data_IF_872211141547
#
_entry.id   IF_872211141547
#
_cell.length_a   1.000
_cell.length_b   1.000
_cell.length_c   1.000
_cell.angle_alpha   90.00
_cell.angle_beta   90.00
_cell.angle_gamma   90.00
#
_symmetry.space_group_name_H-M   'P 1'
#
loop_
_entity.id
_entity.type
_entity.pdbx_description
1 polymer ?
#
# COMPACT_ATOMS: atom_id res chain seq x y z
N UNK A 1 -28.78 16.64 -22.23
CA UNK A 1 -28.43 15.87 -20.78
C UNK A 1 -27.63 14.89 -20.28
N UNK A 2 -26.37 16.18 -20.27
CA UNK A 2 -25.45 14.99 -19.21
C UNK A 2 -25.62 14.82 -18.21
N UNK A 3 -25.65 12.94 -18.19
CA UNK A 3 -25.98 12.68 -16.88
C UNK A 3 -24.78 12.54 -15.78
N UNK A 4 -24.18 13.49 -14.73
CA UNK A 4 -23.13 13.23 -13.71
C UNK A 4 -23.90 12.19 -12.98
N UNK A 5 -23.12 11.12 -13.33
CA UNK A 5 -23.19 9.94 -12.21
C UNK A 5 -22.54 9.69 -11.11
N UNK A 6 -22.79 10.68 -10.21
CA UNK A 6 -22.39 10.97 -9.03
C UNK A 6 -21.99 9.36 -8.43
N UNK A 7 -20.53 8.96 -9.13
CA UNK A 7 -20.24 7.84 -8.49
C UNK A 7 -19.36 8.13 -6.88
N UNK A 8 -20.71 7.63 -5.94
CA UNK A 8 -19.92 7.47 -4.55
C UNK A 8 -19.29 6.80 -4.48
N UNK A 9 -17.82 6.26 -4.34
CA UNK A 9 -16.54 5.64 -3.81
C UNK A 9 -17.02 5.93 -2.27
N UNK A 10 -18.51 4.99 -1.59
CA UNK A 10 -18.44 4.71 -0.54
C UNK A 10 -17.04 3.36 0.17
N UNK A 11 -16.62 4.14 0.69
CA UNK A 11 -14.74 3.68 0.90
C UNK A 11 -15.58 2.12 1.27
N UNK A 12 -15.00 1.26 0.84
CA UNK A 12 -14.87 -0.58 1.15
C UNK A 12 -14.06 0.01 2.25
N UNK A 13 -13.70 0.66 3.34
CA UNK A 13 -12.86 0.70 4.35
C UNK A 13 -12.26 -0.54 4.61
N UNK A 14 -11.19 -1.19 4.32
CA UNK A 14 -10.82 -2.99 4.37
C UNK A 14 -10.66 -3.44 5.93
N UNK A 15 -11.22 -2.54 7.12
CA UNK A 15 -10.87 -2.43 8.45
C UNK A 15 -12.15 -3.12 8.99
N UNK A 16 -11.11 -4.14 9.74
CA UNK A 16 -11.33 -5.23 10.58
C UNK A 16 -12.19 -4.42 12.38
N UNK A 17 -13.13 -5.08 12.61
CA UNK A 17 -13.57 -4.39 13.72
C UNK A 17 -13.46 -5.39 14.99
N UNK A 18 -13.47 -4.94 16.22
CA UNK A 18 -13.45 -5.75 17.56
C UNK A 18 -11.98 -5.99 17.41
N UNK A 19 -10.53 -5.65 16.97
CA UNK A 19 -9.49 -6.20 17.28
C UNK A 19 -8.62 -5.04 17.49
N UNK A 20 -8.90 -4.06 17.81
CA UNK A 20 -8.34 -2.99 18.43
C UNK A 20 -8.98 -2.66 19.68
N UNK A 21 -8.71 -1.96 20.61
CA UNK A 21 -9.61 -1.40 21.79
C UNK A 21 -9.80 -0.27 21.38
N UNK A 22 -11.08 0.55 22.11
CA UNK A 22 -11.63 1.80 21.50
C UNK A 22 -10.62 2.87 21.99
N UNK A 23 -9.37 2.60 22.96
CA UNK A 23 -8.63 3.83 23.37
C UNK A 23 -7.77 4.32 22.69
N UNK A 24 -7.59 2.73 20.86
CA UNK A 24 -6.51 3.43 20.18
C UNK A 24 -7.22 4.11 18.93
N UNK A 25 -8.66 4.97 19.03
CA UNK A 25 -9.31 5.51 18.45
C UNK A 25 -9.59 6.52 19.03
N UNK A 26 -9.27 6.60 19.99
CA UNK A 26 -9.67 7.95 21.80
C UNK A 26 -8.71 8.60 21.25
N UNK A 27 -7.42 8.44 21.06
CA UNK A 27 -5.92 9.32 20.93
C UNK A 27 -5.73 8.96 19.56
N UNK A 28 -5.01 10.24 19.48
CA UNK A 28 -4.23 10.12 18.28
C UNK A 28 -2.77 8.86 17.97
N UNK A 29 -3.47 8.08 17.39
CA UNK A 29 -2.18 6.54 17.25
C UNK A 29 -1.82 6.55 15.96
N UNK A 30 -0.55 5.96 15.39
CA UNK A 30 0.02 6.07 14.38
C UNK A 30 1.13 5.43 14.57
N UNK A 31 1.84 4.57 13.57
CA UNK A 31 3.32 4.09 13.68
C UNK A 31 3.08 2.51 13.21
N UNK A 32 4.26 2.02 13.64
CA UNK A 32 4.74 0.35 13.21
C UNK A 32 3.76 -0.67 14.17
N UNK A 33 2.85 -1.42 13.19
CA UNK A 33 2.57 -2.55 14.44
C UNK A 33 3.10 -3.74 13.86
N UNK A 34 3.90 -4.58 14.21
CA UNK A 34 4.11 -6.14 14.12
C UNK A 34 2.89 -7.34 14.34
N UNK A 35 2.72 -8.13 13.38
CA UNK A 35 1.83 -9.27 13.68
C UNK A 35 2.34 -10.50 13.70
N UNK A 36 1.64 -10.98 14.32
CA UNK A 36 1.60 -12.63 15.12
C UNK A 36 0.52 -13.40 13.94
N UNK A 37 -0.05 -14.35 14.62
CA UNK A 37 -0.86 -15.36 14.26
C UNK A 37 -2.46 -14.79 14.40
N UNK A 38 -3.20 -14.68 13.53
CA UNK A 38 -4.52 -14.66 13.85
C UNK A 38 -5.30 -12.99 14.40
N UNK A 39 -4.13 -12.22 13.93
CA UNK A 39 -4.22 -10.79 13.93
C UNK A 39 -3.35 -10.17 15.21
N UNK A 40 -3.07 -11.10 16.08
CA UNK A 40 -2.58 -10.98 16.95
C UNK A 40 -1.41 -9.50 16.74
N UNK A 41 -1.26 -8.82 17.45
CA UNK A 41 -0.29 -7.82 17.22
C UNK A 41 0.44 -6.73 18.36
N UNK A 42 1.57 -6.29 17.85
CA UNK A 42 1.90 -5.22 19.11
C UNK A 42 2.56 -4.22 18.36
N UNK A 43 2.52 -3.09 18.70
CA UNK A 43 2.86 -1.72 18.58
C UNK A 43 4.34 -1.83 18.41
N UNK A 44 5.10 -0.80 17.54
CA UNK A 44 6.41 -1.12 18.00
C UNK A 44 6.72 0.15 18.75
N UNK A 45 7.52 0.17 19.38
CA UNK A 45 7.78 1.28 20.50
C UNK A 45 9.18 1.12 20.47
N UNK A 46 9.88 2.60 20.31
CA UNK A 46 11.38 2.48 20.37
C UNK A 46 12.09 2.00 21.49
N UNK A 47 13.63 1.39 21.35
CA UNK A 47 13.76 0.70 22.86
C UNK A 47 13.28 -0.32 23.32
N UNK A 48 11.87 -0.73 22.95
CA UNK A 48 11.33 -1.96 23.31
C UNK A 48 11.20 -2.91 22.67
N UNK A 49 11.43 -4.04 23.30
CA UNK A 49 11.19 -5.61 22.81
C UNK A 49 10.02 -5.59 21.80
N UNK A 50 9.77 -6.58 20.69
CA UNK A 50 8.14 -6.57 20.62
C UNK A 50 8.62 -8.34 19.92
N UNK A 51 7.10 -8.78 20.19
CA UNK A 51 7.59 -10.37 20.22
C UNK A 51 7.16 -10.54 18.88
N UNK A 52 6.38 -9.82 17.80
CA UNK A 52 6.55 -10.16 15.97
C UNK A 52 7.77 -9.53 15.66
N UNK A 53 8.71 -9.63 15.91
CA UNK A 53 9.69 -8.58 15.29
C UNK A 53 11.24 -9.52 15.53
N UNK A 54 11.82 -9.68 14.99
CA UNK A 54 13.24 -9.91 15.09
C UNK A 54 14.56 -9.42 13.99
N UNK A 55 15.08 -8.32 14.27
CA UNK A 55 15.55 -7.39 13.40
C UNK A 55 16.59 -8.08 12.59
N UNK A 56 16.93 -9.68 12.79
CA UNK A 56 17.75 -10.53 12.17
C UNK A 56 17.09 -10.88 10.54
N UNK A 57 15.08 -10.87 11.00
CA UNK A 57 14.46 -11.48 9.54
C UNK A 57 14.14 -10.26 8.50
N UNK A 58 13.92 -10.79 7.40
CA UNK A 58 13.45 -10.26 6.04
C UNK A 58 12.45 -9.60 6.44
N UNK A 59 11.69 -8.22 6.18
CA UNK A 59 10.20 -7.82 6.95
C UNK A 59 9.35 -7.01 5.59
N UNK A 60 8.25 -7.31 5.41
CA UNK A 60 7.05 -6.72 4.86
C UNK A 60 6.57 -5.86 5.23
N UNK A 61 6.34 -4.80 5.36
CA UNK A 61 5.55 -3.65 5.60
C UNK A 61 4.54 -2.94 4.77
N UNK A 62 3.25 -3.24 4.93
CA UNK A 62 1.87 -2.64 4.60
C UNK A 62 1.55 -1.64 4.72
N UNK A 63 0.87 -0.22 3.94
CA UNK A 63 0.12 0.90 4.38
C UNK A 63 -1.09 0.96 3.53
N UNK A 64 -2.21 1.17 3.82
CA UNK A 64 -3.38 0.75 3.81
C UNK A 64 -4.16 2.55 3.36
N UNK A 65 -4.67 2.77 2.57
CA UNK A 65 -5.32 4.05 1.81
C UNK A 65 -6.23 4.60 3.23
N UNK A 66 -6.73 5.75 1.93
CA UNK A 66 -8.14 5.99 2.63
C UNK A 66 -8.85 5.52 3.62
N UNK A 67 -9.51 5.99 4.68
CA UNK A 67 -10.12 5.24 5.56
C UNK A 67 -11.00 6.18 6.36
N UNK A 68 -12.23 6.31 5.41
CA UNK A 68 -13.58 7.60 5.61
C UNK A 68 -14.61 6.48 6.88
N UNK A 69 -14.30 7.25 7.76
CA UNK A 69 -15.46 6.49 9.35
C UNK A 69 -14.98 5.73 9.89
N UNK A 70 -13.29 5.26 9.34
CA UNK A 70 -12.90 4.02 10.13
C UNK A 70 -12.59 4.36 11.86
N UNK A 71 -12.70 5.40 12.12
CA UNK A 71 -11.91 6.15 13.76
C UNK A 71 -13.48 5.85 14.51
N UNK A 72 -14.70 6.36 13.74
CA UNK A 72 -16.14 6.78 14.63
C UNK A 72 -16.59 4.79 14.53
N UNK A 73 -15.97 3.94 13.83
CA UNK A 73 -16.29 2.36 13.47
C UNK A 73 -15.31 1.50 14.22
N UNK A 74 -14.21 2.04 14.84
CA UNK A 74 -13.46 1.87 15.72
C UNK A 74 -13.07 0.79 14.65
N UNK A 75 -12.61 0.47 13.39
CA UNK A 75 -12.15 -0.13 12.50
C UNK A 75 -10.57 0.06 11.78
N UNK A 76 -9.63 -0.65 12.02
CA UNK A 76 -8.41 -0.84 11.28
C UNK A 76 -8.59 -2.07 10.75
N UNK A 77 -7.68 -1.50 8.92
CA UNK A 77 -7.30 -3.12 8.48
C UNK A 77 -6.59 -3.81 9.02
N UNK A 78 -6.51 -5.33 8.90
CA UNK A 78 -6.04 -6.04 9.70
C UNK A 78 -5.80 -7.56 8.51
N UNK A 79 -5.18 -8.15 8.49
CA UNK A 79 -4.40 -9.02 7.68
C UNK A 79 -5.83 -10.40 7.51
N UNK A 80 -6.66 -10.22 8.21
CA UNK A 80 -7.98 -11.11 7.80
C UNK A 80 -9.04 -10.08 7.12
N UNK A 81 -9.66 -10.56 5.84
CA UNK A 81 -10.29 -9.62 4.76
C UNK A 81 -12.03 -9.69 4.85
N UNK A 82 -12.26 -10.65 5.67
CA UNK A 82 -13.12 -11.69 5.22
C UNK A 82 -14.60 -10.67 5.29
N UNK A 83 -14.38 -9.87 6.38
CA UNK A 83 -14.93 -8.80 6.81
C UNK A 83 -15.70 -7.52 5.56
N UNK A 84 -14.42 -7.81 4.24
CA UNK A 84 -14.67 -6.98 3.28
C UNK A 84 -14.63 -7.51 2.20
N UNK A 85 -16.04 -8.52 2.06
CA UNK A 85 -15.95 -9.51 0.88
C UNK A 85 -14.53 -10.47 0.24
N UNK A 86 -13.35 -10.06 0.97
CA UNK A 86 -12.17 -10.64 1.31
C UNK A 86 -12.37 -12.03 0.96
N UNK A 87 -11.20 -12.92 0.72
CA UNK A 87 -11.11 -14.33 1.40
C UNK A 87 -11.01 -14.66 2.58
N UNK A 88 -11.44 -15.60 3.57
CA UNK A 88 -11.14 -15.56 4.80
C UNK A 88 -10.23 -17.04 5.21
N UNK A 89 -9.58 -15.96 5.10
CA UNK A 89 -7.75 -16.41 4.91
C UNK A 89 -6.74 -15.65 6.01
N UNK A 90 -5.86 -15.92 6.35
CA UNK A 90 -4.89 -14.75 7.17
C UNK A 90 -3.72 -14.50 5.94
N UNK A 91 -4.09 -13.23 5.03
CA UNK A 91 -2.84 -13.18 4.41
C UNK A 91 -1.77 -13.45 4.57
N UNK A 92 -1.06 -13.17 5.45
CA UNK A 92 0.27 -12.97 6.33
C UNK A 92 0.75 -14.22 6.83
N UNK A 93 0.20 -15.13 6.81
CA UNK A 93 0.40 -16.95 6.86
C UNK A 93 1.34 -16.71 6.61
N UNK A 94 1.67 -17.43 4.98
CA UNK A 94 2.80 -17.63 4.08
C UNK A 94 3.90 -16.59 4.36
N UNK A 95 3.91 -15.47 4.51
CA UNK A 95 5.41 -14.44 4.91
C UNK A 95 5.18 -14.68 6.12
N UNK A 96 4.88 -15.27 7.17
CA UNK A 96 5.27 -15.57 8.40
C UNK A 96 5.97 -16.90 8.68
N UNK A 97 5.65 -17.44 7.92
CA UNK A 97 5.93 -19.23 7.83
C UNK A 97 7.06 -19.22 7.25
N UNK A 98 7.46 -17.77 6.01
CA UNK A 98 8.90 -17.75 5.26
C UNK A 98 9.49 -17.04 6.29
N UNK A 99 9.58 -16.76 7.83
CA UNK A 99 10.32 -16.18 8.44
C UNK A 99 10.48 -14.47 8.40
N UNK A 100 9.49 -13.94 7.78
CA UNK A 100 9.19 -12.21 7.30
C UNK A 100 8.76 -12.01 9.11
N UNK A 101 9.37 -10.52 9.42
CA UNK A 101 8.41 -9.47 10.17
C UNK A 101 7.43 -9.04 9.06
N UNK A 102 5.98 -9.35 9.42
CA UNK A 102 5.09 -8.64 8.95
C UNK A 102 4.84 -7.66 9.61
N UNK A 103 4.08 -6.68 8.98
CA UNK A 103 3.99 -4.85 9.62
C UNK A 103 2.90 -4.41 8.79
N UNK A 104 2.10 -3.77 9.72
CA UNK A 104 1.18 -2.27 9.24
C UNK A 104 1.81 -1.24 9.43
N UNK A 105 2.20 -0.15 8.94
CA UNK A 105 1.90 1.43 8.99
C UNK A 105 0.39 2.05 9.26
N UNK A 106 0.15 1.83 10.28
CA UNK A 106 -1.25 2.74 10.41
C UNK A 106 -1.16 4.60 10.37
N UNK A 107 -2.03 4.78 10.09
CA UNK A 107 -1.80 6.53 9.59
C UNK A 107 -3.64 6.77 9.73
N UNK A 108 -5.00 5.64 9.59
CA UNK A 108 -6.24 5.84 9.55
C UNK A 108 -6.73 7.02 10.43
N UNK A 109 -6.31 7.40 11.77
CA UNK A 109 -7.01 8.71 11.99
C UNK A 109 -6.78 9.68 11.30
N UNK A 110 -5.58 9.66 10.27
CA UNK A 110 -5.48 10.85 9.65
C UNK A 110 -6.08 10.74 8.45
N UNK A 111 -6.07 9.43 7.53
CA UNK A 111 -6.59 8.94 6.52
C UNK A 111 -8.11 8.83 6.54
N UNK A 112 -8.66 8.96 7.72
CA UNK A 112 -10.35 9.45 8.01
C UNK A 112 -10.61 10.74 7.63
N UNK A 113 -11.09 10.66 6.85
CA UNK A 113 -11.48 12.33 5.92
C UNK A 113 -12.56 12.02 5.26
N UNK A 114 -13.59 13.41 4.84
CA UNK A 114 -14.90 12.96 4.30
C UNK A 114 -14.62 12.91 2.82
N UNK A 115 -13.06 13.35 2.07
CA UNK A 115 -12.81 13.25 1.25
C UNK A 115 -11.20 13.02 0.62
N UNK A 116 -10.99 12.43 -0.01
CA UNK A 116 -9.95 11.42 -0.40
C UNK A 116 -8.73 12.10 -0.76
N UNK A 117 -8.49 13.53 -1.32
CA UNK A 117 -7.82 14.51 -1.31
C UNK A 117 -7.37 15.09 -0.11
N UNK A 118 -8.09 15.07 0.79
CA UNK A 118 -8.01 16.14 2.17
C UNK A 118 -6.94 14.99 3.08
N UNK A 119 -6.97 13.85 3.18
CA UNK A 119 -6.40 12.64 3.48
C UNK A 119 -4.80 12.81 2.22
N UNK A 120 -4.74 12.75 1.25
CA UNK A 120 -3.85 12.91 0.81
C UNK A 120 -2.65 14.16 0.52
N UNK A 121 -3.51 15.27 1.05
CA UNK A 121 -2.65 16.43 0.57
C UNK A 121 -1.94 15.70 2.35
N UNK A 122 -2.15 15.31 4.00
CA UNK A 122 -1.75 15.03 4.57
C UNK A 122 -0.18 14.09 4.64
N UNK A 123 -0.66 13.71 3.27
CA UNK A 123 0.73 12.59 3.04
C UNK A 123 1.68 13.78 2.69
N UNK A 124 1.71 14.38 2.12
CA UNK A 124 2.72 15.57 1.49
C UNK A 124 2.89 17.17 2.64
N UNK A 125 2.08 17.02 2.97
CA UNK A 125 2.24 18.65 3.70
C UNK A 125 1.52 18.93 4.66
N UNK A 126 1.43 19.39 5.57
CA UNK A 126 0.92 20.28 6.63
C UNK A 126 -0.14 20.89 6.38
N UNK A 127 -0.20 21.82 5.11
CA UNK A 127 -1.10 23.09 4.90
C UNK A 127 -2.24 22.63 3.59
N UNK A 128 -2.27 21.70 3.48
CA UNK A 128 -3.39 21.03 2.98
C UNK A 128 -4.65 22.16 3.31
N UNK A 129 -5.85 21.57 2.25
CA UNK A 129 -6.97 22.11 2.27
C UNK A 129 -7.68 22.42 3.90
N UNK A 130 -7.34 20.81 4.50
CA UNK A 130 -7.95 20.74 5.92
C UNK A 130 -6.89 20.45 7.02
N UNK A 131 -5.48 21.01 6.41
CA UNK A 131 -4.40 21.20 7.44
C UNK A 131 -4.28 19.62 8.18
N UNK A 132 -3.22 19.63 8.78
CA UNK A 132 -3.36 18.08 9.76
C UNK A 132 -4.03 18.35 10.69
N UNK A 133 -5.23 17.26 10.36
CA UNK A 133 -5.94 17.28 11.65
C UNK A 133 -6.55 15.57 11.66
N UNK A 134 -6.87 14.93 12.73
CA UNK A 134 -7.03 13.39 12.64
C UNK A 134 -8.48 13.50 13.86
N UNK A 135 -9.33 12.42 13.50
CA UNK A 135 -10.38 11.99 13.48
C UNK A 135 -10.33 11.17 14.88
N UNK A 136 -10.99 11.18 16.05
CA UNK A 136 -11.68 10.07 17.07
C UNK A 136 -12.57 9.57 16.75
N UNK A 137 -13.17 8.79 18.06
CA UNK A 137 -14.13 7.49 17.53
C UNK A 137 -15.36 8.12 17.87
N UNK A 138 -15.33 9.43 18.44
CA UNK A 138 -16.96 9.95 18.13
C UNK A 138 -16.98 10.90 17.02
N UNK A 139 -16.14 10.74 15.98
CA UNK A 139 -16.13 11.32 14.76
C UNK A 139 -15.72 12.94 14.99
N UNK A 140 -14.79 13.55 16.01
CA UNK A 140 -14.84 15.27 15.97
C UNK A 140 -13.41 14.89 15.36
N UNK A 141 -13.21 16.17 14.73
CA UNK A 141 -11.68 16.53 14.08
C UNK A 141 -10.93 17.36 15.30
N UNK A 142 -9.55 16.62 15.46
CA UNK A 142 -8.88 17.44 16.64
C UNK A 142 -7.53 17.46 15.26
N UNK A 143 -6.83 19.22 16.01
CA UNK A 143 -5.56 19.10 15.08
C UNK A 143 -4.53 18.27 15.57
N UNK A 144 -3.83 18.29 14.15
CA UNK A 144 -2.99 17.37 14.01
C UNK A 144 -1.21 17.76 14.43
N UNK A 145 -0.10 16.87 14.21
CA UNK A 145 0.58 17.29 14.32
C UNK A 145 1.54 18.52 13.27
N UNK A 146 2.57 18.91 13.70
CA UNK A 146 3.69 19.90 13.28
C UNK A 146 4.44 19.31 11.49
N UNK A 147 3.75 18.42 11.19
CA UNK A 147 4.37 17.14 10.45
C UNK A 147 3.43 16.69 9.38
N UNK A 148 3.82 16.13 8.36
CA UNK A 148 3.08 15.09 7.53
C UNK A 148 3.12 13.89 7.83
N UNK A 149 1.97 13.17 7.85
CA UNK A 149 1.89 11.78 8.52
C UNK A 149 3.03 11.17 7.63
N UNK A 150 3.28 11.65 6.16
CA UNK A 150 4.84 10.78 5.77
C UNK A 150 5.57 10.44 6.34
N UNK A 151 6.23 12.04 7.23
CA UNK A 151 7.24 11.89 7.94
C UNK A 151 7.24 11.81 9.74
N UNK A 152 6.15 11.07 10.26
CA UNK A 152 5.63 10.72 11.21
C UNK A 152 5.97 9.03 11.15
N UNK A 153 5.82 8.58 9.63
CA UNK A 153 5.39 7.17 9.83
C UNK A 153 7.27 6.89 9.46
N UNK A 154 8.02 7.59 9.04
CA UNK A 154 9.31 7.77 8.36
C UNK A 154 9.71 7.68 9.43
N UNK A 155 9.40 8.25 10.55
CA UNK A 155 10.32 8.58 11.82
C UNK A 155 10.50 6.96 12.91
N UNK A 156 8.85 6.84 12.70
CA UNK A 156 8.23 5.45 13.51
C UNK A 156 9.05 4.43 12.29
N UNK A 157 9.48 4.13 11.47
CA UNK A 157 10.13 2.62 10.69
C UNK A 157 11.57 3.27 11.27
N UNK A 158 12.04 4.38 10.94
CA UNK A 158 13.13 4.66 11.34
C UNK A 158 14.26 4.30 12.33
N UNK A 159 13.43 4.97 13.98
CA UNK A 159 13.44 4.14 15.49
C UNK A 159 12.77 2.95 15.75
N UNK A 160 12.43 2.39 15.33
CA UNK A 160 11.92 1.22 15.53
C UNK A 160 12.75 -0.07 15.10
N UNK A 161 13.04 0.35 14.03
CA UNK A 161 13.88 -0.39 13.25
C UNK A 161 15.45 0.13 12.53
N UNK A 162 16.20 0.58 14.12
CA UNK A 162 17.22 1.02 13.83
C UNK A 162 18.31 0.36 13.80
N UNK A 163 18.63 -0.49 14.58
CA UNK A 163 19.09 -1.76 14.96
C UNK A 163 19.07 -3.16 13.93
N UNK A 164 18.16 -2.73 12.43
CA UNK A 164 17.98 -3.74 11.65
C UNK A 164 18.85 -4.25 11.36
N UNK A 165 19.22 -5.54 10.83
CA UNK A 165 20.24 -6.77 10.97
C UNK A 165 19.89 -7.04 9.25
N UNK A 166 18.59 -7.52 9.18
CA UNK A 166 17.74 -8.14 8.05
C UNK A 166 18.20 -7.83 6.64
N UNK A 167 18.12 -8.83 5.85
CA UNK A 167 18.68 -8.48 4.49
C UNK A 167 17.44 -8.07 3.58
N UNK A 168 16.57 -7.68 3.77
CA UNK A 168 15.18 -7.04 2.65
C UNK A 168 13.93 -6.63 3.52
N UNK A 169 13.58 -5.64 2.86
CA UNK A 169 12.67 -5.12 3.37
C UNK A 169 11.75 -4.56 2.12
N UNK A 170 10.43 -5.19 1.99
CA UNK A 170 9.47 -4.89 1.38
C UNK A 170 8.68 -3.54 1.60
N UNK A 171 7.82 -2.76 0.68
CA UNK A 171 6.99 -1.90 1.30
C UNK A 171 5.85 -1.95 0.55
N UNK A 172 5.04 -2.29 0.66
CA UNK A 172 3.59 -2.46 -0.03
C UNK A 172 2.47 -1.27 0.09
N UNK A 173 2.12 -0.49 -0.65
CA UNK A 173 0.88 0.34 -0.28
C UNK A 173 -0.36 0.48 -0.84
N UNK A 174 -1.65 0.62 -0.09
CA UNK A 174 -2.67 0.30 -0.92
C UNK A 174 -3.34 1.30 -1.28
N UNK A 175 -3.97 1.80 -2.59
CA UNK A 175 -4.89 2.97 -3.09
C UNK A 175 -3.86 4.38 -2.50
N UNK A 176 -4.19 5.22 -1.47
CA UNK A 176 -3.39 6.24 -1.35
C UNK A 176 -2.21 5.81 -0.42
N UNK A 177 -1.91 4.35 0.44
CA UNK A 177 -0.95 4.42 0.88
C UNK A 177 0.05 3.93 -0.10
N UNK A 178 -0.07 4.12 -1.45
CA UNK A 178 1.00 3.75 -2.49
C UNK A 178 1.77 5.01 -2.43
N UNK A 179 1.01 6.27 -2.11
CA UNK A 179 1.86 7.71 -2.22
C UNK A 179 2.71 7.44 -0.40
N UNK A 180 2.36 6.70 0.34
CA UNK A 180 2.98 6.82 1.53
C UNK A 180 3.88 5.93 1.75
N UNK A 181 3.84 4.70 1.05
CA UNK A 181 4.90 3.53 0.38
C UNK A 181 6.19 4.19 0.14
N UNK A 182 5.92 5.16 -1.14
CA UNK A 182 6.73 6.17 -1.81
C UNK A 182 7.27 7.13 -1.24
N UNK A 183 6.91 7.64 -0.77
CA UNK A 183 7.20 8.93 -0.04
C UNK A 183 8.14 8.58 1.35
N UNK A 184 7.94 7.18 2.03
CA UNK A 184 8.71 6.90 3.17
C UNK A 184 10.11 6.25 2.64
N UNK A 185 9.78 5.34 1.52
CA UNK A 185 10.97 4.51 1.26
C UNK A 185 12.31 5.86 0.62
N UNK A 186 11.54 7.07 -0.28
CA UNK A 186 12.26 7.95 -0.63
C UNK A 186 12.82 8.52 0.66
N UNK A 187 12.05 8.99 1.54
CA UNK A 187 12.37 9.61 3.02
C UNK A 187 13.92 8.62 3.35
N UNK A 188 13.82 6.99 3.57
CA UNK A 188 14.77 6.06 3.93
C UNK A 188 15.80 6.67 3.05
N UNK A 189 15.47 6.54 1.70
CA UNK A 189 17.36 7.07 0.99
C UNK A 189 17.61 8.31 1.37
N UNK A 190 16.50 9.28 1.40
CA UNK A 190 17.62 10.40 2.04
C UNK A 190 18.28 10.73 3.36
N UNK A 191 17.93 9.66 4.17
CA UNK A 191 18.23 9.73 5.43
C UNK A 191 19.24 8.95 5.84
N UNK A 192 19.67 7.90 4.79
CA UNK A 192 20.66 6.70 4.06
C UNK A 192 21.26 8.05 4.03
N UNK A 193 21.46 8.68 3.20
CA UNK A 193 22.42 9.39 2.10
C UNK A 193 23.34 10.74 3.06
N UNK A 194 22.28 11.59 3.66
CA UNK A 194 22.48 12.01 5.40
C UNK A 194 23.43 11.22 6.66
N UNK A 195 23.38 9.93 6.05
CA UNK A 195 23.99 9.25 7.46
C UNK A 195 23.08 9.28 8.67
N UNK A 196 22.32 9.44 8.40
CA UNK A 196 21.48 9.37 10.09
C UNK A 196 20.26 8.15 10.03
N UNK A 197 19.73 7.37 8.94
CA UNK A 197 19.19 6.19 8.71
C UNK A 197 20.21 4.71 8.69
N UNK A 198 19.66 3.92 9.30
CA UNK A 198 20.47 2.34 8.68
C UNK A 198 20.36 1.93 7.32
N UNK A 199 21.44 1.99 6.68
CA UNK A 199 21.23 1.50 5.01
C UNK A 199 20.62 0.36 4.79
N UNK A 200 20.37 -0.34 5.94
CA UNK A 200 19.78 -1.90 5.20
C UNK A 200 18.09 -2.01 5.24
N UNK A 201 17.77 -0.40 5.77
CA UNK A 201 16.11 0.07 5.73
C UNK A 201 15.83 0.53 4.45
N UNK A 202 16.77 -0.11 3.49
CA UNK A 202 16.59 0.78 1.99
C UNK A 202 15.60 -0.41 1.36
N UNK A 203 14.46 -0.59 0.85
CA UNK A 203 13.45 -1.13 0.02
C UNK A 203 14.19 -1.88 -0.44
N UNK A 204 14.05 -3.34 -0.86
CA UNK A 204 14.47 -3.83 -1.86
C UNK A 204 13.42 -4.02 -3.13
N UNK A 205 12.29 -4.14 -2.32
CA UNK A 205 11.28 -3.92 -3.52
C UNK A 205 10.48 -3.00 -2.60
N UNK A 206 9.22 -2.48 -3.60
CA UNK A 206 8.12 -1.30 -3.68
C UNK A 206 7.17 -1.87 -4.48
N UNK A 207 5.79 -2.28 -3.64
CA UNK A 207 4.70 -3.26 -4.20
C UNK A 207 3.54 -2.28 -4.20
N UNK A 208 3.11 -1.47 -5.44
CA UNK A 208 2.03 -0.36 -5.29
C UNK A 208 0.58 -0.92 -5.98
N UNK A 209 -0.13 -1.28 -4.91
CA UNK A 209 -1.31 -1.96 -4.81
C UNK A 209 -2.32 -1.16 -5.22
N UNK A 210 -3.32 -1.38 -6.80
CA UNK A 210 -4.33 -0.28 -7.22
C UNK A 210 -3.85 1.30 -6.72
N UNK A 211 -2.84 1.51 -7.04
CA UNK A 211 -2.28 2.37 -6.84
C UNK A 211 -3.33 3.76 -7.24
N UNK A 212 -3.40 5.02 -6.24
CA UNK A 212 -4.47 6.02 -6.38
C UNK A 212 -3.45 7.31 -6.52
N UNK A 213 -3.59 8.05 -7.66
CA UNK A 213 -3.18 9.85 -7.43
C UNK A 213 -4.24 10.71 -7.96
N UNK A 214 -4.42 11.55 -7.36
CA UNK A 214 -5.62 12.89 -7.48
C UNK A 214 -5.00 13.55 -8.58
N UNK A 215 -5.85 14.00 -9.51
CA UNK A 215 -5.41 14.97 -10.65
C UNK A 215 -5.19 16.32 -10.33
N UNK A 216 -4.38 17.33 -11.03
CA UNK A 216 -4.71 18.45 -10.65
C UNK A 216 -3.52 18.92 -9.81
N UNK A 217 -2.66 20.27 -10.27
CA UNK A 217 -1.78 20.93 -9.32
C UNK A 217 -2.21 21.18 -8.04
N UNK A 218 -1.08 20.59 -6.75
CA UNK A 218 -1.06 20.76 -5.57
C UNK A 218 -0.08 22.37 -5.02
N UNK A 219 -1.02 23.49 -4.57
CA UNK A 219 0.37 24.70 -3.96
C UNK A 219 1.19 23.91 -3.13
N UNK A 220 0.80 23.12 -2.06
CA UNK A 220 2.42 22.19 -1.67
C UNK A 220 3.13 21.25 -2.07
N UNK A 221 2.59 21.28 -2.97
CA UNK A 221 3.84 20.77 -4.09
C UNK A 221 4.52 21.36 -5.36
N UNK A 222 4.25 22.96 -4.81
CA UNK A 222 4.82 23.89 -5.67
C UNK A 222 4.11 23.93 -6.80
N UNK A 223 2.92 23.37 -7.33
CA UNK A 223 2.12 23.40 -8.38
C UNK A 223 1.94 22.17 -9.25
N UNK A 224 2.72 21.32 -8.94
CA UNK A 224 3.17 20.05 -8.96
C UNK A 224 1.79 18.57 -8.80
N UNK A 225 2.28 17.99 -9.82
CA UNK A 225 0.53 16.46 -9.79
C UNK A 225 1.57 15.65 -8.32
N UNK A 226 0.67 14.87 -7.66
CA UNK A 226 1.28 14.04 -6.95
C UNK A 226 1.93 12.70 -7.42
N UNK A 227 0.84 12.65 -8.72
CA UNK A 227 1.60 11.77 -10.07
C UNK A 227 3.12 12.00 -10.35
N UNK A 228 3.30 13.42 -10.53
CA UNK A 228 4.35 13.52 -11.28
C UNK A 228 5.75 13.30 -10.19
N UNK A 229 5.45 13.92 -8.46
CA UNK A 229 6.55 13.97 -7.73
C UNK A 229 6.42 12.17 -7.60
N UNK A 230 5.65 11.33 -7.73
CA UNK A 230 5.52 9.91 -7.54
C UNK A 230 6.88 9.32 -8.41
N UNK A 231 6.50 9.86 -9.58
CA UNK A 231 7.68 9.39 -10.76
C UNK A 231 9.45 9.65 -10.48
N UNK A 232 9.14 10.89 -10.16
CA UNK A 232 10.81 11.49 -9.78
C UNK A 232 11.38 10.26 -8.40
N UNK A 233 10.04 9.73 -7.51
CA UNK A 233 10.56 9.95 -6.37
C UNK A 233 11.07 8.09 -7.19
N UNK A 234 10.21 7.57 -7.67
CA UNK A 234 10.74 5.77 -8.40
C UNK A 234 11.91 5.86 -9.26
N UNK A 235 11.82 6.85 -9.95
CA UNK A 235 13.70 7.31 -10.47
C UNK A 235 14.86 7.51 -9.59
N UNK A 236 14.26 8.13 -8.77
CA UNK A 236 15.93 8.00 -7.12
C UNK A 236 15.99 7.01 -7.22
N UNK A 237 14.96 6.16 -6.62
CA UNK A 237 14.81 4.84 -5.65
C UNK A 237 15.19 4.02 -6.61
N UNK A 238 15.30 3.95 -8.38
CA UNK A 238 15.50 2.50 -8.81
C UNK A 238 17.12 2.54 -9.49
N UNK A 239 17.45 3.68 -9.24
CA UNK A 239 19.02 4.09 -9.44
C UNK A 239 19.76 3.55 -8.19
N UNK A 240 19.38 3.62 -6.97
CA UNK A 240 20.04 3.07 -5.67
C UNK A 240 19.40 1.36 -5.56
N UNK A 241 18.82 1.13 -6.97
CA UNK A 241 18.41 -0.44 -6.93
C UNK A 241 17.40 -1.18 -6.37
N UNK A 242 16.49 -0.07 -6.06
CA UNK A 242 15.18 -0.56 -5.54
C UNK A 242 14.16 -1.06 -6.47
N UNK A 243 13.69 -2.07 -6.83
CA UNK A 243 12.78 -2.52 -7.55
C UNK A 243 10.83 -2.13 -7.47
N UNK A 244 10.50 -2.21 -8.27
CA UNK A 244 8.98 -1.43 -8.78
C UNK A 244 7.87 -2.62 -9.13
N UNK A 245 6.70 -2.89 -8.49
CA UNK A 245 5.75 -3.31 -9.26
C UNK A 245 4.77 -2.64 -8.74
N UNK A 246 3.54 -2.90 -9.88
CA UNK A 246 2.52 -2.33 -9.67
C UNK A 246 1.31 -3.18 -10.38
N UNK A 247 -0.21 -3.16 -8.98
CA UNK A 247 -1.17 -4.58 -9.69
C UNK A 247 -2.27 -3.49 -9.47
N UNK A 248 -2.78 -3.55 -10.84
CA UNK A 248 -4.61 -2.66 -11.18
C UNK A 248 -5.36 -3.51 -10.82
N UNK A 249 -6.35 -3.87 -10.08
CA UNK A 249 -7.52 -4.31 -9.85
C UNK A 249 -8.74 -3.85 -10.07
N UNK A 250 -8.50 -2.48 -9.85
CA UNK A 250 -9.93 -1.57 -10.46
C UNK A 250 -9.91 -0.72 -11.53
N UNK A 251 -10.98 -0.15 -12.06
CA UNK A 251 -11.33 1.37 -12.50
C UNK A 251 -10.82 2.86 -11.95
N UNK A 252 -10.61 2.45 -10.65
CA UNK A 252 -10.50 4.04 -9.64
C UNK A 252 -9.46 5.01 -10.11
N UNK A 253 -8.16 4.19 -10.35
CA UNK A 253 -7.23 4.55 -11.00
C UNK A 253 -7.56 5.07 -12.62
N UNK A 254 -8.54 4.51 -13.18
CA UNK A 254 -8.32 4.41 -14.99
C UNK A 254 -9.42 5.05 -15.34
N UNK A 255 -10.79 5.65 -14.47
CA UNK A 255 -11.60 6.54 -15.58
C UNK A 255 -11.91 7.71 -15.14
N UNK A 256 -10.60 8.03 -14.58
CA UNK A 256 -10.33 9.45 -14.79
C UNK A 256 -11.28 10.71 -14.70
N UNK A 257 -12.44 10.65 -13.39
CA UNK A 257 -12.99 11.57 -13.08
C UNK A 257 -12.17 11.76 -11.36
N UNK A 258 -11.68 11.24 -10.76
CA UNK A 258 -10.68 11.68 -9.38
C UNK A 258 -9.44 11.43 -9.68
N UNK A 259 -8.86 10.00 -10.02
CA UNK A 259 -7.77 9.57 -9.98
C UNK A 259 -7.14 9.82 -10.98
N UNK A 260 -5.61 10.44 -11.28
CA UNK A 260 -4.79 9.88 -12.53
C UNK A 260 -4.26 8.78 -13.14
N UNK A 261 -4.67 8.77 -14.00
CA UNK A 261 -4.19 7.16 -14.57
C UNK A 261 -2.55 7.10 -14.61
N UNK A 262 -1.72 7.89 -13.91
CA UNK A 262 -0.75 7.78 -14.10
C UNK A 262 0.22 6.60 -14.81
N UNK A 263 -0.07 6.52 -16.17
CA UNK A 263 0.62 5.36 -16.73
C UNK A 263 1.93 6.07 -17.07
N UNK A 264 2.72 6.94 -16.85
CA UNK A 264 4.06 6.84 -16.50
C UNK A 264 4.77 6.32 -15.71
N UNK A 265 4.28 6.57 -14.03
CA UNK A 265 4.21 5.77 -13.04
C UNK A 265 4.52 4.47 -13.72
N UNK A 266 3.10 3.08 -14.15
CA UNK A 266 2.56 2.26 -13.94
C UNK A 266 3.94 1.39 -15.19
N UNK A 267 4.27 2.20 -16.30
CA UNK A 267 5.33 1.73 -16.85
C UNK A 267 6.74 2.49 -16.48
N UNK A 268 7.06 2.66 -15.30
CA UNK A 268 8.20 2.39 -14.82
C UNK A 268 8.74 1.12 -13.21
N UNK A 269 7.58 0.59 -13.41
CA UNK A 269 7.41 -1.06 -13.14
C UNK A 269 7.02 -2.26 -13.44
N UNK A 270 7.14 -3.08 -12.94
CA UNK A 270 6.39 -4.78 -13.34
C UNK A 270 5.11 -4.08 -13.00
N UNK A 271 4.33 -4.49 -14.31
CA UNK A 271 2.86 -3.50 -13.80
C UNK A 271 1.88 -5.23 -14.17
N UNK A 272 0.91 -5.24 -13.74
CA UNK A 272 0.03 -6.39 -13.93
C UNK A 272 -0.84 -5.83 -13.85
N UNK A 273 -1.86 -6.30 -14.91
CA UNK A 273 -4.09 -5.86 -14.62
C UNK A 273 -4.73 -7.43 -14.12
N UNK A 274 -4.86 -7.05 -13.30
CA UNK A 274 -5.84 -8.11 -12.60
C UNK A 274 -7.19 -8.19 -12.86
N UNK A 275 -7.61 -8.79 -13.31
CA UNK A 275 -9.03 -9.24 -13.73
C UNK A 275 -10.31 -9.81 -12.55
N UNK A 276 -10.37 -9.02 -11.58
CA UNK A 276 -11.35 -9.86 -11.02
C UNK A 276 -12.87 -9.71 -11.42
N UNK A 277 -12.97 -10.76 -11.85
CA UNK A 277 -14.43 -10.65 -12.77
C UNK A 277 -15.78 -11.50 -11.88
N UNK A 278 -15.33 -12.54 -10.66
CA UNK A 278 -15.87 -12.73 -9.39
C UNK A 278 -17.00 -12.01 -8.91
N UNK A 279 -16.24 -10.38 -9.49
CA UNK A 279 -16.79 -9.38 -8.90
C UNK A 279 -17.60 -8.14 -10.33
N UNK A 280 -19.02 -7.89 -10.43
CA UNK A 280 -19.51 -7.25 -10.93
C UNK A 280 -19.04 -6.51 -11.54
N UNK A 281 -19.58 -5.85 -12.70
CA UNK A 281 -19.03 -4.90 -13.67
C UNK A 281 -18.56 -3.08 -12.61
N UNK A 282 -19.73 -2.76 -11.96
CA UNK A 282 -20.04 -1.83 -11.49
C UNK A 282 -19.75 -2.06 -9.70
N UNK A 283 -18.63 -3.06 -9.15
CA UNK A 283 -18.36 -3.20 -8.22
C UNK A 283 -17.00 -2.68 -7.95
N UNK A 284 -16.80 -1.39 -8.27
CA UNK A 284 -15.63 -0.70 -8.72
C UNK A 284 -14.87 -0.82 -6.70
N UNK A 285 -15.73 -0.56 -6.16
CA UNK A 285 -15.01 -0.05 -4.78
C UNK A 285 -14.12 -1.61 -4.39
N UNK A 286 -15.15 -2.96 -4.34
CA UNK A 286 -14.98 -4.24 -4.32
C UNK A 286 -13.72 -4.48 -4.92
N UNK A 287 -13.78 -4.33 -5.87
CA UNK A 287 -12.41 -4.59 -7.29
C UNK A 287 -11.31 -3.59 -6.59
N UNK A 288 -11.30 -2.62 -5.98
CA UNK A 288 -10.13 -1.71 -5.84
C UNK A 288 -9.41 -2.09 -4.50
N UNK A 289 -9.93 -3.05 -3.57
CA UNK A 289 -9.45 -3.84 -2.54
C UNK A 289 -8.76 -5.04 -2.90
N UNK A 290 -8.81 -5.74 -4.53
CA UNK A 290 -8.78 -6.86 -4.69
C UNK A 290 -6.91 -7.07 -4.53
N UNK A 291 -6.17 -5.95 -5.47
CA UNK A 291 -4.73 -6.34 -5.72
C UNK A 291 -3.88 -6.56 -4.19
N UNK A 292 -4.79 -5.87 -2.98
CA UNK A 292 -3.96 -6.02 -1.52
C UNK A 292 -3.93 -7.00 -1.67
N UNK A 293 -5.31 -7.80 -1.06
CA UNK A 293 -5.76 -9.36 -0.73
C UNK A 293 -4.81 -10.00 -1.51
N UNK A 294 -4.83 -10.08 -3.14
CA UNK A 294 -4.54 -11.08 -4.13
C UNK A 294 -2.80 -10.90 -3.86
N UNK A 295 -1.97 -9.92 -4.11
CA UNK A 295 -0.80 -9.60 -3.37
C UNK A 295 -0.10 -10.54 -2.61
N UNK A 296 -0.91 -10.02 -1.14
CA UNK A 296 -0.08 -10.67 -0.03
C UNK A 296 -0.37 -12.26 0.05
N UNK A 297 -1.68 -12.95 -0.19
CA UNK A 297 -2.12 -13.72 -0.28
C UNK A 297 -1.17 -14.77 -1.55
N UNK A 298 -0.80 -13.74 -2.58
CA UNK A 298 -0.31 -15.36 -3.77
C UNK A 298 1.10 -15.23 -3.09
N UNK A 299 1.89 -14.88 -2.19
CA UNK A 299 3.29 -15.42 -1.21
C UNK A 299 2.80 -16.98 -1.31
N UNK A 300 1.53 -17.57 -0.96
CA UNK A 300 1.24 -19.13 -0.58
C UNK A 300 1.39 -20.12 -1.93
N UNK A 301 1.71 -19.00 -3.29
CA UNK A 301 1.54 -19.80 -4.03
C UNK A 301 2.99 -19.58 -5.11
N UNK A 302 3.03 -21.06 -5.91
CA UNK A 302 4.25 -20.52 -6.76
C UNK A 302 3.87 -19.07 -7.66
N UNK A 303 4.58 -18.72 -8.38
CA UNK A 303 4.48 -17.40 -9.12
C UNK A 303 3.61 -18.09 -10.31
N UNK A 304 2.37 -17.48 -10.72
CA UNK A 304 1.83 -17.45 -11.88
C UNK A 304 2.71 -17.50 -13.22
N UNK A 305 2.14 -18.44 -14.53
CA UNK A 305 2.81 -18.94 -15.47
C UNK A 305 2.46 -17.85 -16.10
N UNK A 306 3.13 -16.94 -17.44
CA UNK A 306 2.87 -16.42 -18.65
C UNK A 306 2.69 -17.53 -19.69
N UNK A 307 1.35 -17.39 -19.81
CA UNK A 307 1.09 -18.05 -21.33
C UNK A 307 1.73 -18.26 -22.41
N UNK A 308 1.95 -19.40 -23.00
CA UNK A 308 2.60 -19.60 -23.95
C UNK A 308 4.22 -19.73 -24.08
N UNK A 309 4.41 -19.24 -22.98
CA UNK A 309 6.00 -19.15 -22.40
C UNK A 309 6.66 -20.09 -21.07
N UNK A 310 8.35 -20.35 -21.11
CA UNK A 310 8.63 -21.25 -19.97
C UNK A 310 8.89 -19.84 -18.23
N UNK A 311 8.18 -19.05 -19.12
CA UNK A 311 8.63 -17.39 -17.55
C UNK A 311 7.27 -17.12 -16.83
N UNK A 312 7.92 -16.47 -15.64
CA UNK A 312 7.33 -16.42 -14.48
C UNK A 312 6.80 -15.38 -14.55
N UNK A 313 5.22 -14.78 -13.88
CA UNK A 313 4.61 -13.84 -13.96
C UNK A 313 5.25 -13.24 -12.59
N UNK A 314 4.16 -12.18 -12.53
CA UNK A 314 4.41 -11.56 -11.45
C UNK A 314 3.60 -11.94 -10.33
N UNK A 315 3.86 -11.85 -8.59
CA UNK A 315 3.36 -12.54 -7.66
C UNK A 315 4.06 -11.83 -7.03
N UNK A 316 3.55 -11.96 -5.32
CA UNK A 316 4.73 -11.37 -4.41
C UNK A 316 5.27 -12.38 -4.07
N UNK A 317 5.50 -13.70 -4.47
CA UNK A 317 6.97 -14.78 -4.35
C UNK A 317 7.66 -14.61 -5.77
N UNK A 318 7.23 -13.64 -6.38
CA UNK A 318 8.03 -13.61 -8.04
C UNK A 318 9.38 -12.90 -7.47
N UNK A 319 10.94 -13.26 -7.59
CA UNK A 319 11.82 -12.85 -6.80
C UNK A 319 12.72 -11.58 -7.54
N UNK A 320 13.01 -10.96 -6.61
CA UNK A 320 13.52 -9.50 -7.55
C UNK A 320 14.52 -9.32 -8.35
N UNK A 321 14.76 -10.15 -8.76
CA UNK A 321 15.99 -10.32 -10.25
C UNK A 321 14.77 -10.39 -11.47
N UNK A 322 13.42 -11.41 -11.42
CA UNK A 322 12.43 -11.64 -12.28
C UNK A 322 11.40 -10.02 -12.16
N UNK A 323 11.17 -9.40 -10.63
CA UNK A 323 10.60 -8.30 -10.39
C UNK A 323 11.30 -7.39 -11.70
N UNK A 324 12.63 -7.17 -11.10
CA UNK A 324 13.53 -5.85 -11.99
C UNK A 324 13.59 -6.56 -13.85
N UNK A 325 13.52 -7.62 -14.05
CA UNK A 325 13.42 -7.95 -15.88
C UNK A 325 11.92 -7.74 -16.20
N UNK A 326 11.18 -7.76 -15.37
CA UNK A 326 9.97 -7.39 -16.07
C UNK A 326 9.49 -5.61 -15.85
N UNK A 327 10.35 -5.08 -14.61
CA UNK A 327 10.01 -3.16 -14.44
C UNK A 327 10.96 -3.01 -15.72
N UNK A 328 11.89 -3.22 -16.39
CA UNK A 328 12.88 -3.04 -17.40
C UNK A 328 12.44 -3.43 -18.87
N UNK A 329 11.83 -4.24 -19.03
CA UNK A 329 11.25 -4.81 -20.28
C UNK A 329 10.13 -3.67 -20.56
N UNK A 330 9.33 -4.62 -22.26
CA UNK A 330 8.74 -3.72 -22.87
C UNK A 330 7.42 -3.58 -22.43
N UNK A 331 6.96 -4.94 -21.64
CA UNK A 331 5.82 -5.69 -22.11
C UNK A 331 4.98 -4.98 -20.53
N UNK A 332 3.73 -5.31 -20.30
CA UNK A 332 2.95 -5.70 -18.79
C UNK A 332 2.51 -7.07 -18.95
N UNK A 333 2.16 -7.09 -18.07
CA UNK A 333 1.37 -8.39 -17.72
C UNK A 333 -0.07 -8.56 -17.77
N UNK A 334 -1.08 -9.33 -18.14
CA UNK A 334 -2.87 -9.49 -18.03
C UNK A 334 -2.98 -10.99 -17.30
N UNK A 335 -3.52 -10.89 -16.44
CA UNK A 335 -4.27 -12.14 -15.74
C UNK A 335 -5.43 -12.41 -16.67
N UNK A 336 -5.24 -13.70 -17.11
CA UNK A 336 -5.87 -14.68 -17.93
C UNK A 336 -6.59 -16.13 -17.24
N UNK A 337 -6.63 -16.49 -16.44
CA UNK A 337 -6.91 -17.80 -15.36
C UNK A 337 -6.68 -16.82 -13.85
N UNK A 338 -7.81 -17.82 -13.33
CA UNK A 338 -8.31 -16.96 -12.16
C UNK A 338 -8.74 -15.68 -11.80
N UNK A 339 -9.50 -15.75 -12.96
CA UNK A 339 -10.48 -14.25 -12.87
C UNK A 339 -11.87 -14.63 -12.67
N UNK A 340 -12.08 -15.45 -12.02
CA UNK A 340 -13.35 -16.03 -11.73
C UNK A 340 -13.40 -16.47 -10.30
N UNK A 341 -12.17 -16.68 -9.64
CA UNK A 341 -11.93 -17.21 -8.49
C UNK A 341 -11.42 -16.42 -7.39
N UNK A 342 -11.88 -15.86 -6.29
CA UNK A 342 -11.04 -15.20 -5.55
C UNK A 342 -9.14 -15.85 -4.70
N UNK A 343 -9.55 -17.18 -4.98
CA UNK A 343 -7.56 -17.69 -4.58
C UNK A 343 -6.59 -17.28 -5.71
N UNK A 344 -5.46 -16.88 -5.59
CA UNK A 344 -4.55 -16.70 -6.84
C UNK A 344 -3.84 -18.16 -7.08
N UNK A 345 -4.17 -19.06 -6.59
CA UNK A 345 -3.58 -20.34 -6.75
C UNK A 345 -4.11 -20.79 -8.66
N UNK A 346 -4.42 -20.44 -8.86
CA UNK A 346 -5.12 -20.72 -10.35
C UNK A 346 -4.87 -19.55 -11.57
N UNK A 347 -4.26 -18.65 -10.88
CA UNK A 347 -3.48 -17.21 -11.73
C UNK A 347 -2.64 -17.63 -12.96
N UNK A 348 -3.62 -17.37 -14.14
CA UNK A 348 -2.29 -17.34 -15.19
C UNK A 348 -1.95 -15.83 -15.95
N UNK A 349 -1.23 -15.93 -16.21
CA UNK A 349 -0.95 -13.94 -16.62
C UNK A 349 -0.27 -14.17 -18.29
N UNK A 350 -0.78 -13.32 -19.14
CA UNK A 350 -0.21 -13.04 -20.48
C UNK A 350 1.15 -11.52 -20.77
N UNK A 351 1.66 -11.34 -21.41
CA UNK A 351 2.12 -10.65 -22.28
C UNK A 351 0.72 -9.97 -22.85
N UNK A 352 1.71 -8.24 -22.76
CA UNK A 352 0.61 -7.10 -23.01
C UNK A 352 1.91 -6.27 -23.94
N UNK A 353 0.91 -5.28 -24.52
CA UNK A 353 1.77 -4.09 -24.55
C UNK A 353 1.99 -3.32 -23.88
N UNK A 354 2.90 -2.08 -23.26
CA UNK A 354 2.61 -1.83 -22.08
C UNK A 354 1.40 -0.19 -22.01
N UNK A 355 1.64 0.57 -21.30
CA UNK A 355 -0.04 1.27 -20.88
C UNK A 355 0.42 3.15 -22.07
#
# INVERSE_FOLDING_TARGET
MSTFMLLIITSVAQATTGVFPKSVFDNLDYGLYWYGNNDSYEKAIPGHSNSYYNKYSPSVIYVHGWQNNSSKNQSRETWNVEQNDGPNVDLAYAWRRAGYNVGILYWNQFADENEVKDAEAKIWATNGKRQMRWRDSRGNYHNGPSKPASQLLFESVKRNMHDYQGNRVIIAGHSLGNQMALVISKKIQDGIKAGNTNSRLLPKRVALLDPFYSKGKKGYLGNRWTGEVARDYVDALKNDGVVFEAYRSSGVSSTGVVGDKNVGLLNKTAFVELKPYYFGWFDIAKKHTVARWNYFWSYDFSTPSIKGTSANGLSASTSDNRVRSLMNGNKRLIQVEGRYTKTPSDDEQKYANRL
#
